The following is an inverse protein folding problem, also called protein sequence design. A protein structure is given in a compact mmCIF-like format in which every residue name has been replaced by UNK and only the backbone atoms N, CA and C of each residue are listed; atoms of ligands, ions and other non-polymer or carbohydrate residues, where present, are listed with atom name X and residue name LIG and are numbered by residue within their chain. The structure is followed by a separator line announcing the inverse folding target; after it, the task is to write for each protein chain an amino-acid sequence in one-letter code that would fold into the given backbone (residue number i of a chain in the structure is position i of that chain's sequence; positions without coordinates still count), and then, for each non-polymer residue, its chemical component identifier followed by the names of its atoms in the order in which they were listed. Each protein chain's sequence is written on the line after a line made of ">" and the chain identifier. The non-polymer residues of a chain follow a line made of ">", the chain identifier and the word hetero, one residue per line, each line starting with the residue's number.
data_IF_236186134437
#
_entry.id   IF_236186134437
#
_cell.length_a   1.000
_cell.length_b   1.000
_cell.length_c   1.000
_cell.angle_alpha   90.00
_cell.angle_beta   90.00
_cell.angle_gamma   90.00
#
_symmetry.space_group_name_H-M   'P 1'
#
loop_
_entity.id
_entity.type
_entity.pdbx_description
1 polymer ?
#
# COMPACT_ATOMS: atom_id res chain seq x y z
N UNK A 1 -13.36 -40.22 -16.98
CA UNK A 1 -13.62 -39.08 -16.33
C UNK A 1 -13.76 -39.68 -14.91
N UNK A 2 -13.03 -39.22 -14.36
CA UNK A 2 -13.02 -39.46 -12.93
C UNK A 2 -12.78 -38.07 -12.49
N UNK A 3 -13.55 -37.60 -11.33
CA UNK A 3 -13.38 -37.33 -10.02
C UNK A 3 -12.18 -36.96 -9.50
N UNK A 4 -12.07 -35.63 -9.45
CA UNK A 4 -10.76 -35.31 -8.66
C UNK A 4 -11.00 -35.30 -7.16
N UNK A 5 -10.26 -36.72 -6.71
CA UNK A 5 -10.60 -36.54 -5.32
C UNK A 5 -10.16 -35.12 -4.46
N UNK A 6 -10.97 -35.23 -3.59
CA UNK A 6 -11.17 -33.82 -2.82
C UNK A 6 -9.56 -33.08 -2.56
N UNK A 7 -9.84 -31.99 -2.46
CA UNK A 7 -8.54 -30.98 -2.28
C UNK A 7 -7.60 -31.32 -0.98
N UNK A 8 -6.56 -31.22 -1.14
CA UNK A 8 -5.46 -31.49 0.04
C UNK A 8 -5.94 -30.33 1.45
N UNK A 9 -7.00 -30.78 1.60
CA UNK A 9 -7.09 -29.74 2.83
C UNK A 9 -6.31 -30.32 4.55
N UNK A 10 -5.12 -29.41 4.43
CA UNK A 10 -3.94 -29.29 5.23
C UNK A 10 -4.88 -28.66 6.87
N UNK A 11 -4.47 -29.34 7.85
CA UNK A 11 -5.49 -28.43 9.00
C UNK A 11 -4.06 -28.42 9.73
N UNK A 12 -3.92 -27.39 10.57
CA UNK A 12 -3.15 -26.52 10.94
C UNK A 12 -3.82 -26.38 12.59
N UNK A 13 -3.31 -26.87 13.65
CA UNK A 13 -3.22 -26.08 15.11
C UNK A 13 -2.76 -24.37 14.95
N UNK A 14 -3.14 -23.70 15.18
CA UNK A 14 -3.22 -22.02 15.89
C UNK A 14 -3.49 -21.36 17.43
N UNK A 15 -2.51 -20.93 17.72
CA UNK A 15 -2.72 -20.03 18.98
C UNK A 15 -3.05 -18.96 19.02
N UNK A 16 -4.43 -18.78 20.31
CA UNK A 16 -5.09 -17.19 19.79
C UNK A 16 -4.01 -16.69 19.74
N UNK A 17 -4.57 -15.46 18.81
CA UNK A 17 -3.79 -14.20 17.83
C UNK A 17 -2.93 -14.78 16.82
N UNK A 18 -2.54 -15.91 16.41
CA UNK A 18 -2.29 -16.23 15.42
C UNK A 18 -2.66 -15.42 14.16
N UNK A 19 -2.03 -15.25 13.06
CA UNK A 19 -2.25 -13.87 12.08
C UNK A 19 -1.89 -15.27 10.74
N UNK A 20 -2.78 -15.70 9.96
CA UNK A 20 -2.47 -16.66 8.77
C UNK A 20 -2.66 -15.78 7.66
N UNK A 21 -1.71 -15.51 6.74
CA UNK A 21 -2.07 -15.23 4.99
C UNK A 21 -1.51 -16.53 4.28
N UNK A 22 -3.07 -16.50 3.25
CA UNK A 22 -3.09 -17.88 2.24
C UNK A 22 -2.84 -17.27 0.86
N UNK A 23 -1.54 -17.80 0.66
CA UNK A 23 -1.83 -17.53 -0.73
C UNK A 23 -2.15 -18.23 -1.77
N UNK A 24 -3.17 -18.23 -3.16
CA UNK A 24 -3.29 -19.38 -4.16
C UNK A 24 -2.15 -20.03 -4.50
N UNK A 25 -2.45 -21.10 -5.24
CA UNK A 25 -1.44 -21.86 -5.74
C UNK A 25 -0.32 -21.79 -6.73
N UNK A 26 -0.81 -20.25 -7.43
CA UNK A 26 -0.16 -19.55 -8.23
C UNK A 26 0.23 -18.31 -8.22
N UNK A 27 0.28 -18.08 -6.83
CA UNK A 27 0.95 -16.94 -6.24
C UNK A 27 1.56 -17.12 -4.81
N UNK A 28 2.77 -16.24 -5.56
CA UNK A 28 3.35 -15.66 -4.14
C UNK A 28 2.25 -14.88 -2.96
N UNK A 29 1.83 -13.84 -3.44
CA UNK A 29 0.61 -12.95 -2.76
C UNK A 29 -0.22 -13.03 -2.16
N UNK A 30 -0.52 -13.12 -1.13
CA UNK A 30 -1.31 -13.83 -0.31
C UNK A 30 -2.91 -13.02 -0.53
N UNK A 31 -4.41 -14.10 -0.66
CA UNK A 31 -5.17 -13.47 -1.01
C UNK A 31 -6.25 -13.30 -0.64
N UNK A 32 -6.15 -14.19 1.21
CA UNK A 32 -7.08 -13.87 2.15
C UNK A 32 -6.26 -14.17 3.73
N UNK A 33 -6.57 -13.90 4.41
CA UNK A 33 -5.99 -13.95 5.85
C UNK A 33 -7.11 -14.19 6.53
N UNK A 34 -6.79 -15.15 7.94
CA UNK A 34 -7.01 -14.99 8.95
C UNK A 34 -6.52 -14.44 10.67
N UNK A 35 -7.48 -14.51 11.44
CA UNK A 35 -6.78 -14.37 13.01
C UNK A 35 -7.34 -15.32 14.10
N UNK A 36 -6.59 -15.95 14.35
CA UNK A 36 -7.18 -17.81 15.47
C UNK A 36 -7.54 -16.38 16.52
N UNK A 37 -9.25 -16.40 16.76
CA UNK A 37 -9.57 -16.08 18.15
C UNK A 37 -9.74 -16.77 19.34
N UNK A 38 -9.53 -16.14 20.54
CA UNK A 38 -9.27 -16.94 21.61
C UNK A 38 -10.53 -17.80 22.16
N UNK A 39 -11.83 -17.42 21.60
CA UNK A 39 -13.01 -18.90 21.53
C UNK A 39 -12.58 -20.19 20.46
N UNK A 40 -11.58 -19.92 19.98
CA UNK A 40 -11.26 -20.80 19.06
C UNK A 40 -11.62 -21.03 17.72
N UNK A 41 -12.55 -19.64 17.72
CA UNK A 41 -13.25 -18.89 15.74
C UNK A 41 -11.79 -18.77 15.13
N UNK A 42 -11.80 -18.79 13.80
CA UNK A 42 -11.19 -18.04 12.60
C UNK A 42 -11.83 -17.14 12.01
N UNK A 43 -11.54 -16.11 12.60
CA UNK A 43 -12.25 -14.93 11.18
C UNK A 43 -11.32 -14.05 9.86
N UNK A 44 -11.58 -14.18 8.90
CA UNK A 44 -11.13 -13.50 7.83
C UNK A 44 -10.75 -11.81 8.49
N UNK A 45 -9.62 -11.51 7.61
CA UNK A 45 -9.45 -10.00 7.94
C UNK A 45 -8.46 -9.54 6.77
N UNK A 46 -8.51 -8.43 6.59
CA UNK A 46 -7.95 -8.11 5.39
C UNK A 46 -6.09 -8.48 5.31
N UNK A 47 -5.73 -9.02 4.03
CA UNK A 47 -4.23 -8.81 3.67
C UNK A 47 -3.60 -7.62 4.30
N UNK A 48 -4.05 -6.84 4.19
CA UNK A 48 -3.44 -5.03 5.16
C UNK A 48 -3.48 -5.87 6.59
N UNK A 49 -4.81 -6.09 6.94
CA UNK A 49 -4.62 -6.04 8.92
C UNK A 49 -3.73 -7.09 9.15
N UNK A 50 -3.74 -7.95 8.55
CA UNK A 50 -2.68 -9.12 8.45
C UNK A 50 -1.20 -8.80 8.55
N UNK A 51 -0.94 -8.16 7.54
CA UNK A 51 0.59 -7.27 7.25
C UNK A 51 0.56 -6.39 8.19
N UNK A 52 -0.22 -5.61 8.63
CA UNK A 52 -0.06 -4.84 9.70
C UNK A 52 0.43 -5.77 11.13
N UNK A 53 -0.42 -6.49 11.64
CA UNK A 53 -0.10 -7.58 12.62
C UNK A 53 1.55 -8.05 12.40
N UNK A 54 1.95 -8.43 11.64
CA UNK A 54 2.63 -9.42 11.04
C UNK A 54 3.85 -8.49 11.22
N UNK A 55 4.02 -7.30 10.68
CA UNK A 55 5.44 -6.70 10.51
C UNK A 55 4.60 -4.73 11.05
N UNK A 56 4.47 -5.14 12.44
CA UNK A 56 3.96 -3.88 13.04
C UNK A 56 4.45 -2.35 13.23
N UNK A 57 6.01 -2.35 12.34
CA UNK A 57 6.99 -1.36 12.04
C UNK A 57 6.77 -0.97 10.89
N UNK A 58 6.08 -1.71 10.14
CA UNK A 58 6.27 -1.61 8.47
C UNK A 58 4.63 -0.57 8.05
N UNK A 59 3.72 -0.45 9.21
CA UNK A 59 2.40 -0.25 9.01
C UNK A 59 2.35 1.15 8.33
N UNK A 60 3.16 2.21 9.19
CA UNK A 60 3.12 3.79 8.66
C UNK A 60 3.19 3.68 7.43
N UNK A 61 4.62 3.00 6.82
CA UNK A 61 5.36 3.41 5.68
C UNK A 61 4.60 2.37 4.74
N UNK A 62 3.85 1.45 4.92
CA UNK A 62 2.70 1.18 3.81
C UNK A 62 1.57 1.99 3.56
N UNK A 63 1.01 2.57 4.80
CA UNK A 63 -0.33 3.28 4.45
C UNK A 63 0.58 4.69 3.86
N UNK A 64 1.34 4.91 4.26
CA UNK A 64 2.01 5.99 2.89
C UNK A 64 1.84 5.69 1.70
N UNK A 65 2.42 4.39 1.58
CA UNK A 65 2.79 4.40 0.08
C UNK A 65 1.15 4.53 -0.64
N UNK A 66 0.27 3.67 0.31
CA UNK A 66 -1.63 3.26 -0.22
C UNK A 66 -2.00 4.42 -0.43
N UNK A 67 -1.61 5.90 0.61
CA UNK A 67 -1.96 7.39 0.44
C UNK A 67 -1.44 7.83 -0.84
N UNK A 68 -0.18 7.64 -1.20
CA UNK A 68 0.11 8.32 -2.43
C UNK A 68 -0.09 7.54 -3.57
N UNK A 69 -0.58 6.38 -3.35
CA UNK A 69 -0.89 5.29 -4.90
C UNK A 69 -2.79 6.09 -4.82
N UNK A 70 -3.16 5.94 -4.27
CA UNK A 70 -4.84 6.76 -4.35
C UNK A 70 -4.64 7.82 -5.16
N UNK A 71 -3.61 8.67 -5.55
CA UNK A 71 -3.54 9.65 -5.94
C UNK A 71 -2.83 9.70 -7.44
N UNK A 72 -2.70 8.32 -7.58
CA UNK A 72 -2.03 8.21 -8.68
C UNK A 72 -0.20 8.18 -8.87
N UNK A 73 0.23 8.53 -7.55
CA UNK A 73 1.72 8.55 -7.61
C UNK A 73 2.33 7.82 -7.13
N UNK A 74 3.90 7.32 -7.75
CA UNK A 74 4.96 6.57 -7.56
C UNK A 74 6.21 7.22 -7.44
N UNK A 75 7.01 6.05 -7.11
CA UNK A 75 8.34 6.79 -6.90
C UNK A 75 8.51 7.07 -7.63
N UNK A 76 8.55 6.92 -9.30
CA UNK A 76 8.89 7.35 -10.50
C UNK A 76 8.38 8.49 -10.81
N UNK A 77 8.66 9.21 -11.23
CA UNK A 77 8.11 10.82 -11.57
C UNK A 77 7.35 10.46 -13.15
N UNK A 78 6.08 10.79 -12.97
CA UNK A 78 5.24 10.95 -13.88
C UNK A 78 4.80 12.21 -14.31
N UNK A 79 4.71 12.07 -15.68
CA UNK A 79 4.64 13.81 -16.44
C UNK A 79 2.64 14.02 -16.69
N UNK A 80 2.33 15.15 -16.53
CA UNK A 80 1.30 15.82 -16.23
C UNK A 80 1.06 17.33 -16.94
N UNK A 81 -0.01 17.00 -18.10
CA UNK A 81 -0.17 18.54 -18.13
C UNK A 81 -0.72 19.51 -17.61
N UNK A 82 -0.30 20.87 -17.42
CA UNK A 82 -0.15 21.52 -16.64
C UNK A 82 -0.78 23.22 -16.93
N UNK A 83 -2.04 23.74 -16.67
CA UNK A 83 -2.19 24.86 -17.42
C UNK A 83 -1.08 26.17 -17.10
N UNK A 84 -0.82 27.38 -18.24
CA UNK A 84 -0.08 27.89 -18.29
C UNK A 84 -0.09 28.64 -17.15
N UNK A 85 1.26 29.16 -16.34
CA UNK A 85 1.09 29.92 -15.03
C UNK A 85 0.81 28.79 -13.74
N UNK A 86 0.68 27.67 -14.05
CA UNK A 86 0.47 26.80 -12.79
C UNK A 86 1.07 26.84 -11.93
N UNK A 87 1.99 27.71 -11.54
CA UNK A 87 2.90 27.82 -10.06
C UNK A 87 3.82 26.51 -9.47
N UNK A 88 3.50 25.57 -10.15
CA UNK A 88 4.51 24.88 -9.99
C UNK A 88 5.63 24.72 -9.97
N UNK A 89 6.89 24.37 -9.17
CA UNK A 89 8.17 24.54 -9.30
C UNK A 89 8.83 23.29 -8.98
N UNK A 90 10.26 23.22 -8.98
CA UNK A 90 11.24 22.09 -9.21
C UNK A 90 11.23 22.14 -7.53
N UNK A 91 11.74 20.97 -7.25
CA UNK A 91 12.45 20.42 -5.87
C UNK A 91 11.35 20.87 -4.94
N UNK A 92 9.94 21.45 -5.19
CA UNK A 92 8.86 21.55 -4.54
C UNK A 92 7.87 20.15 -3.97
N UNK A 93 7.29 20.06 -2.80
CA UNK A 93 6.47 19.25 -2.20
C UNK A 93 5.00 20.29 -2.37
N UNK A 94 4.06 19.88 -3.22
CA UNK A 94 2.32 19.87 -3.21
C UNK A 94 1.57 19.07 -2.58
N UNK A 95 0.41 19.89 -2.60
CA UNK A 95 -0.91 18.92 -2.23
C UNK A 95 -1.41 18.55 -3.47
N UNK A 96 -1.71 17.21 -3.78
CA UNK A 96 -2.55 16.56 -5.06
C UNK A 96 -3.92 15.87 -4.68
N UNK A 97 -4.25 15.63 -5.92
CA UNK A 97 -5.40 14.94 -5.71
C UNK A 97 -6.49 15.03 -4.25
N UNK A 98 -6.29 16.18 -3.48
CA UNK A 98 -7.13 16.38 -1.97
C UNK A 98 -6.20 15.96 -0.86
N UNK A 99 -5.02 15.15 -1.95
CA UNK A 99 -3.65 15.01 -0.56
C UNK A 99 -2.85 15.72 -0.15
N UNK A 100 -2.87 16.02 1.27
CA UNK A 100 -1.70 16.80 1.28
C UNK A 100 0.07 16.41 1.35
N UNK A 101 1.02 16.98 1.18
CA UNK A 101 2.15 17.13 0.61
C UNK A 101 2.52 15.60 0.01
N UNK A 102 1.60 15.32 -0.74
CA UNK A 102 1.99 13.72 -1.19
C UNK A 102 2.85 13.98 -2.38
N UNK A 103 3.26 15.04 -3.41
CA UNK A 103 3.51 15.16 -4.83
C UNK A 103 4.99 15.77 -4.31
N UNK A 104 6.02 15.52 -5.05
CA UNK A 104 6.68 16.20 -5.38
C UNK A 104 7.76 16.79 -7.10
N UNK A 105 7.51 17.53 -6.76
CA UNK A 105 7.88 18.38 -8.26
C UNK A 105 9.41 17.92 -8.54
N UNK A 106 9.40 16.89 -9.66
CA UNK A 106 11.25 17.01 -9.80
C UNK A 106 11.45 18.07 -11.15
N UNK A 107 10.58 18.15 -11.99
CA UNK A 107 10.86 19.00 -12.84
C UNK A 107 8.87 20.05 -13.56
N UNK A 108 9.62 21.84 -13.70
CA UNK A 108 8.47 22.18 -14.30
C UNK A 108 8.81 23.09 -15.34
N UNK A 109 7.55 23.02 -16.26
CA UNK A 109 7.73 23.67 -17.54
C UNK A 109 6.50 24.50 -17.93
N UNK A 110 6.46 25.47 -18.65
CA UNK A 110 5.44 26.00 -18.96
C UNK A 110 4.38 25.31 -19.17
N UNK A 111 4.44 24.28 -19.47
CA UNK A 111 2.68 23.91 -19.40
C UNK A 111 2.65 22.06 -19.33
N UNK A 112 3.84 21.78 -18.44
CA UNK A 112 4.06 20.45 -17.57
C UNK A 112 4.46 19.82 -16.70
N UNK A 113 4.33 19.28 -15.66
CA UNK A 113 4.87 19.11 -14.67
C UNK A 113 5.40 17.52 -14.49
N UNK A 114 6.09 17.41 -13.81
CA UNK A 114 7.04 16.18 -13.70
C UNK A 114 6.69 15.80 -12.09
N UNK A 115 5.90 14.67 -11.29
CA UNK A 115 5.25 14.84 -9.75
C UNK A 115 5.57 13.10 -9.80
N UNK A 116 6.48 13.09 -8.46
CA UNK A 116 6.36 11.53 -8.29
C UNK A 116 5.99 11.46 -6.52
N UNK A 117 5.31 10.30 -6.57
CA UNK A 117 5.29 10.52 -4.86
C UNK A 117 6.86 10.76 -3.65
N UNK A 118 6.12 11.77 -2.66
CA UNK A 118 6.85 12.38 -1.74
C UNK A 118 7.40 10.51 -0.98
N UNK A 119 8.09 9.97 -0.38
CA UNK A 119 8.94 8.76 -0.23
C UNK A 119 8.37 8.65 1.37
N UNK A 120 8.61 8.01 1.88
CA UNK A 120 8.15 7.95 3.80
C UNK A 120 8.90 8.69 4.61
N UNK A 121 10.45 8.71 4.09
CA UNK A 121 11.86 9.08 4.99
C UNK A 121 11.13 10.66 4.78
N UNK A 122 10.96 11.28 3.16
CA UNK A 122 10.71 12.65 2.86
C UNK A 122 9.48 13.33 3.49
N UNK A 123 8.73 12.32 4.04
CA UNK A 123 7.35 12.57 4.95
C UNK A 123 7.58 12.67 6.34
N UNK A 124 8.29 11.76 6.60
CA UNK A 124 8.46 12.13 8.02
C UNK A 124 9.49 13.28 8.45
N UNK A 125 10.61 13.75 7.33
CA UNK A 125 11.34 14.83 7.57
C UNK A 125 10.35 15.83 7.50
N UNK A 126 9.30 16.00 6.63
CA UNK A 126 8.25 17.36 6.65
C UNK A 126 7.24 17.33 7.95
N UNK A 127 6.73 16.50 8.86
CA UNK A 127 6.13 15.61 9.47
C UNK A 127 4.65 15.29 9.29
N UNK A 128 4.73 14.73 7.94
CA UNK A 128 3.31 15.00 7.72
C UNK A 128 2.93 13.14 7.50
N UNK A 129 3.71 12.39 7.74
CA UNK A 129 3.84 11.08 7.34
C UNK A 129 2.83 10.20 8.67
#
# INVERSE_FOLDING_TARGET
>A
MGKAAGEDRVRYELAPGAVVAVAGARSQAPQRAYVARADGTVEEISVTAAEDRIDPAGTARRAWRRRCSRVGLGERPFRFSAALGHGYEADTVYDWAGEEYVAACVRATARCVWLRAVTYEEAVSLGVA
#
